data_IF_933984000284
#
_entry.id   IF_933984000284
#
_cell.length_a   1.000
_cell.length_b   1.000
_cell.length_c   1.000
_cell.angle_alpha   90.00
_cell.angle_beta   90.00
_cell.angle_gamma   90.00
#
_symmetry.space_group_name_H-M   'P 1'
#
loop_
_entity.id
_entity.type
_entity.pdbx_description
1 polymer ?
#
# COMPACT_ATOMS: atom_id res chain seq x y z
N UNK A 1 43.12 -30.74 9.34
CA UNK A 1 42.13 -31.35 10.41
C UNK A 1 41.08 -30.70 10.77
N UNK A 2 39.77 -29.83 9.80
CA UNK A 2 38.78 -29.48 9.82
C UNK A 2 37.84 -30.42 9.64
N UNK A 3 37.63 -31.69 9.91
CA UNK A 3 36.49 -32.61 9.28
C UNK A 3 35.07 -31.78 8.92
N UNK A 4 34.22 -31.99 8.69
CA UNK A 4 33.02 -31.23 8.14
C UNK A 4 32.50 -30.44 9.45
N UNK A 5 32.77 -29.79 9.74
CA UNK A 5 31.68 -28.90 11.59
C UNK A 5 30.35 -28.90 10.89
N UNK A 6 29.86 -28.59 9.65
CA UNK A 6 28.79 -28.40 8.93
C UNK A 6 28.37 -29.40 7.89
N UNK A 7 27.55 -30.04 8.38
CA UNK A 7 26.82 -30.91 7.20
C UNK A 7 26.18 -30.39 6.00
N UNK A 8 26.68 -30.29 4.79
CA UNK A 8 26.27 -29.23 3.69
C UNK A 8 24.94 -29.87 3.26
N UNK A 9 25.14 -31.34 2.84
CA UNK A 9 24.33 -32.45 2.91
C UNK A 9 22.89 -32.25 3.28
N UNK A 10 22.75 -32.03 4.81
CA UNK A 10 21.36 -31.60 5.29
C UNK A 10 20.94 -30.43 5.97
N UNK A 11 21.97 -29.76 5.06
CA UNK A 11 21.81 -27.99 5.13
C UNK A 11 21.03 -27.83 3.76
N UNK A 12 21.46 -28.15 2.56
CA UNK A 12 20.89 -27.88 1.50
C UNK A 12 19.62 -28.87 1.44
N UNK A 13 19.49 -30.30 2.16
CA UNK A 13 18.49 -30.93 2.33
C UNK A 13 16.76 -29.81 3.27
N UNK A 14 17.71 -29.34 4.30
CA UNK A 14 16.86 -28.57 4.85
C UNK A 14 16.45 -27.37 4.25
N UNK A 15 17.07 -26.92 3.44
CA UNK A 15 16.46 -25.35 2.66
C UNK A 15 15.91 -26.02 0.90
N UNK A 16 15.75 -27.27 0.55
CA UNK A 16 15.25 -27.40 -0.76
C UNK A 16 13.70 -27.63 -0.80
N UNK A 17 13.16 -26.94 0.90
CA UNK A 17 11.45 -26.85 0.45
C UNK A 17 10.97 -25.46 0.40
N UNK A 18 10.02 -24.78 -0.17
CA UNK A 18 9.80 -23.48 -0.56
C UNK A 18 9.01 -23.46 0.78
N UNK A 19 8.09 -24.75 2.02
CA UNK A 19 7.61 -24.03 3.10
C UNK A 19 8.35 -23.56 3.82
N UNK A 20 9.75 -24.42 3.92
CA UNK A 20 10.80 -23.87 5.09
C UNK A 20 11.67 -22.66 4.54
N UNK A 21 11.80 -22.01 3.16
CA UNK A 21 12.51 -20.85 3.45
C UNK A 21 10.99 -20.00 3.40
N UNK A 22 10.18 -20.06 3.03
CA UNK A 22 8.77 -19.08 3.93
C UNK A 22 8.65 -18.99 5.20
N UNK A 23 9.05 -20.00 6.08
CA UNK A 23 9.50 -20.16 7.61
C UNK A 23 10.48 -19.15 8.05
N UNK A 24 11.55 -19.21 7.24
CA UNK A 24 12.70 -18.44 7.16
C UNK A 24 12.68 -16.96 6.94
N UNK A 25 11.80 -16.86 5.82
CA UNK A 25 11.76 -15.45 5.60
C UNK A 25 10.21 -14.63 6.55
N UNK A 26 9.77 -15.06 7.18
CA UNK A 26 8.88 -14.83 8.08
C UNK A 26 9.23 -14.97 9.13
N UNK A 27 10.02 -15.48 10.06
CA UNK A 27 11.03 -14.93 11.11
C UNK A 27 12.00 -14.25 10.79
N UNK A 28 12.31 -13.87 9.49
CA UNK A 28 13.47 -12.72 9.23
C UNK A 28 13.11 -11.49 9.19
N UNK A 29 11.18 -11.06 8.80
CA UNK A 29 10.87 -10.07 8.69
C UNK A 29 9.92 -9.65 9.84
N UNK A 30 9.22 -10.40 10.54
CA UNK A 30 8.28 -10.23 11.86
C UNK A 30 9.23 -10.56 13.41
N UNK A 31 10.32 -11.04 13.28
CA UNK A 31 11.23 -11.55 13.92
C UNK A 31 10.43 -12.82 15.07
N UNK A 32 10.58 -12.65 16.35
CA UNK A 32 10.52 -13.96 17.05
C UNK A 32 8.72 -14.16 17.33
N UNK A 33 8.35 -15.63 16.78
CA UNK A 33 7.18 -16.07 16.38
C UNK A 33 6.73 -16.84 17.78
N UNK A 34 5.55 -16.71 18.23
CA UNK A 34 5.24 -18.37 18.30
C UNK A 34 4.73 -19.53 17.42
N UNK A 35 4.67 -20.84 18.04
CA UNK A 35 4.48 -21.33 16.78
C UNK A 35 3.11 -21.12 16.07
N UNK A 36 2.21 -20.75 16.74
CA UNK A 36 0.60 -20.78 16.16
C UNK A 36 0.72 -19.51 15.14
N UNK A 37 1.66 -18.33 15.68
CA UNK A 37 1.43 -17.43 14.92
C UNK A 37 2.45 -17.73 13.86
N UNK A 38 3.44 -18.53 13.64
CA UNK A 38 4.29 -18.85 12.90
C UNK A 38 3.76 -20.03 11.69
N UNK A 39 2.85 -20.65 12.10
CA UNK A 39 2.05 -21.57 11.97
C UNK A 39 1.11 -20.89 10.80
N UNK A 40 0.29 -20.36 11.54
CA UNK A 40 -1.16 -19.30 10.38
C UNK A 40 -0.17 -18.45 9.25
N UNK A 41 0.87 -17.21 9.90
CA UNK A 41 1.36 -16.82 9.18
C UNK A 41 2.39 -17.57 7.59
N UNK A 42 2.48 -18.44 7.79
CA UNK A 42 3.07 -19.55 6.48
C UNK A 42 1.94 -20.12 6.10
N UNK A 43 0.83 -19.98 6.11
CA UNK A 43 -0.55 -20.39 5.60
C UNK A 43 -1.14 -21.94 5.92
N UNK A 44 -0.18 -22.37 6.94
CA UNK A 44 -0.47 -23.30 7.22
C UNK A 44 -2.07 -23.76 8.62
N UNK A 45 -2.87 -23.52 7.69
CA UNK A 45 -4.24 -23.09 8.41
C UNK A 45 -5.07 -24.31 8.98
N UNK A 46 -5.26 -25.62 8.19
CA UNK A 46 -5.92 -26.53 8.83
C UNK A 46 -5.13 -27.41 9.91
N UNK A 47 -5.82 -27.92 11.08
CA UNK A 47 -5.51 -28.67 11.90
C UNK A 47 -4.42 -30.37 11.33
N UNK A 48 -5.23 -30.53 10.54
CA UNK A 48 -4.23 -31.70 9.49
C UNK A 48 -2.77 -31.50 9.85
N UNK A 49 -2.86 -30.56 9.42
CA UNK A 49 -1.18 -29.79 8.73
C UNK A 49 -0.36 -29.50 9.91
N UNK A 50 -0.92 -29.25 11.11
CA UNK A 50 0.21 -29.32 12.45
C UNK A 50 1.77 -30.30 12.52
N UNK A 51 1.17 -31.06 12.27
CA UNK A 51 1.87 -32.53 12.04
C UNK A 51 3.45 -31.94 11.05
N UNK A 52 2.84 -31.50 9.96
CA UNK A 52 3.90 -31.55 8.56
C UNK A 52 4.59 -30.07 8.96
N UNK A 53 3.96 -29.00 9.59
CA UNK A 53 4.22 -28.07 10.39
C UNK A 53 5.49 -28.08 11.24
N UNK A 54 5.09 -29.34 12.38
CA UNK A 54 6.42 -29.53 13.45
C UNK A 54 7.45 -29.80 13.02
N UNK A 55 6.85 -30.60 11.77
CA UNK A 55 8.38 -31.69 11.16
C UNK A 55 9.04 -30.75 10.66
N UNK A 56 8.67 -29.67 9.92
CA UNK A 56 9.29 -28.42 9.38
C UNK A 56 10.55 -27.56 9.91
N UNK A 57 10.12 -27.45 11.78
CA UNK A 57 10.50 -26.73 12.73
C UNK A 57 11.50 -27.87 13.57
N UNK A 58 11.41 -28.93 12.93
CA UNK A 58 12.54 -29.21 13.45
C UNK A 58 13.38 -29.68 12.95
N UNK A 59 13.39 -29.91 11.48
CA UNK A 59 14.59 -30.15 10.54
C UNK A 59 15.31 -28.69 10.40
N UNK A 60 14.57 -27.62 10.59
CA UNK A 60 15.21 -26.52 10.81
C UNK A 60 15.68 -25.89 11.95
N UNK A 61 15.18 -26.45 13.09
CA UNK A 61 16.51 -26.30 13.92
C UNK A 61 17.38 -27.43 14.25
N UNK A 62 17.46 -28.73 13.55
CA UNK A 62 18.52 -29.36 13.52
C UNK A 62 20.17 -29.24 12.97
N UNK A 63 19.64 -28.32 11.69
CA UNK A 63 20.92 -27.68 11.33
C UNK A 63 21.09 -26.31 11.51
N UNK A 64 20.54 -25.85 12.92
CA UNK A 64 20.87 -24.89 13.67
C UNK A 64 20.76 -23.38 12.47
N UNK A 65 19.47 -23.21 12.04
CA UNK A 65 18.98 -22.31 10.93
C UNK A 65 17.77 -21.28 12.60
N UNK A 66 17.15 -22.17 12.87
CA UNK A 66 15.93 -21.64 14.10
C UNK A 66 16.47 -22.30 14.89
N UNK A 67 15.76 -21.52 16.01
CA UNK A 67 16.29 -21.63 17.49
C UNK A 67 14.63 -21.37 18.25
N UNK A 68 14.06 -22.14 19.25
CA UNK A 68 12.98 -22.02 20.46
C UNK A 68 13.67 -21.62 21.63
N UNK A 69 13.11 -20.70 21.46
CA UNK A 69 13.48 -19.96 23.22
C UNK A 69 12.41 -20.40 24.32
N UNK A 70 13.06 -21.23 25.35
CA UNK A 70 12.35 -21.69 25.90
C UNK A 70 11.47 -21.40 27.26
N UNK A 71 11.78 -20.01 27.10
CA UNK A 71 10.74 -19.30 28.25
C UNK A 71 9.56 -18.59 27.41
N UNK A 72 10.49 -17.68 26.51
CA UNK A 72 8.85 -16.89 25.72
C UNK A 72 8.13 -17.84 24.66
N UNK A 73 8.87 -19.38 24.86
CA UNK A 73 8.12 -19.95 23.54
C UNK A 73 7.86 -19.65 21.94
N UNK A 74 9.21 -18.84 21.73
CA UNK A 74 9.11 -18.22 20.46
C UNK A 74 10.18 -18.74 19.75
N UNK A 75 9.84 -18.80 18.35
CA UNK A 75 11.00 -19.27 17.79
C UNK A 75 11.50 -17.91 16.57
N UNK A 76 12.70 -17.69 16.27
CA UNK A 76 13.62 -17.27 15.80
C UNK A 76 14.76 -17.40 14.68
N UNK A 77 15.49 -16.77 14.01
CA UNK A 77 16.36 -16.70 13.35
C UNK A 77 17.53 -17.12 14.37
N UNK A 78 18.42 -18.12 13.80
CA UNK A 78 20.09 -17.96 14.48
C UNK A 78 20.63 -17.28 13.29
N UNK A 79 22.17 -16.50 14.09
CA UNK A 79 22.91 -15.84 13.71
C UNK A 79 23.05 -16.29 11.96
N UNK A 80 23.87 -17.77 12.06
CA UNK A 80 24.11 -18.83 11.30
C UNK A 80 22.61 -18.40 9.95
N UNK A 81 21.76 -19.03 10.67
CA UNK A 81 19.90 -18.88 10.01
C UNK A 81 20.52 -17.41 9.09
N UNK A 82 20.45 -16.22 9.94
CA UNK A 82 20.66 -15.44 8.58
C UNK A 82 21.32 -15.08 7.79
N UNK A 83 22.71 -15.86 7.68
CA UNK A 83 23.74 -15.68 6.86
C UNK A 83 23.33 -16.59 6.15
N UNK A 84 22.78 -17.95 6.09
CA UNK A 84 22.33 -18.94 4.73
C UNK A 84 21.42 -18.18 4.86
N UNK A 85 20.27 -17.65 5.12
CA UNK A 85 19.10 -17.49 4.47
C UNK A 85 19.87 -16.05 3.45
N UNK A 86 20.99 -14.93 3.92
CA UNK A 86 21.27 -13.95 2.83
C UNK A 86 21.42 -14.85 1.77
N UNK A 87 22.60 -15.27 1.79
CA UNK A 87 23.26 -16.19 0.83
C UNK A 87 22.38 -16.81 -0.50
N UNK A 88 21.14 -17.42 0.69
CA UNK A 88 20.38 -18.46 -0.33
C UNK A 88 19.50 -17.39 -1.10
N UNK A 89 19.52 -16.25 -0.86
CA UNK A 89 18.65 -14.95 -1.66
C UNK A 89 19.65 -14.41 -2.51
N UNK A 90 20.74 -14.25 -1.99
CA UNK A 90 21.89 -13.52 -3.21
C UNK A 90 22.44 -14.81 -4.06
N UNK A 91 21.90 -16.21 -4.29
CA UNK A 91 22.18 -17.15 -5.31
C UNK A 91 21.08 -17.35 -6.04
N UNK A 92 19.94 -17.00 -5.47
CA UNK A 92 18.69 -16.68 -6.38
C UNK A 92 18.62 -15.94 -7.33
N UNK A 93 19.01 -14.74 -6.49
CA UNK A 93 18.73 -13.35 -7.41
C UNK A 93 20.38 -13.55 -8.54
N UNK A 94 21.00 -14.05 -8.24
CA UNK A 94 22.17 -14.49 -9.73
C UNK A 94 21.45 -15.49 -10.29
N UNK A 95 21.38 -16.77 -10.21
CA UNK A 95 20.51 -17.69 -10.91
C UNK A 95 19.00 -16.64 -11.74
N UNK A 96 18.30 -15.93 -10.69
CA UNK A 96 17.51 -14.69 -12.05
C UNK A 96 18.24 -14.41 -13.50
N UNK A 97 19.66 -13.96 -12.73
CA UNK A 97 20.48 -12.99 -13.53
C UNK A 97 20.70 -13.73 -14.49
N UNK A 98 21.30 -15.20 -14.61
CA UNK A 98 21.68 -15.64 -15.71
C UNK A 98 20.82 -16.96 -16.25
N UNK A 99 19.42 -16.45 -16.28
CA UNK A 99 18.65 -17.20 -16.46
C UNK A 99 18.42 -16.55 -18.38
N UNK A 100 18.38 -15.58 -18.20
CA UNK A 100 18.46 -14.62 -19.53
C UNK A 100 17.07 -13.81 -19.98
N UNK A 101 16.32 -14.07 -18.66
CA UNK A 101 14.70 -13.57 -18.22
C UNK A 101 14.46 -12.36 -17.74
N UNK A 102 13.87 -11.73 -18.10
CA UNK A 102 13.53 -10.27 -16.78
C UNK A 102 12.66 -10.76 -16.16
N UNK A 103 12.90 -10.54 -14.87
CA UNK A 103 11.83 -10.85 -13.61
C UNK A 103 11.41 -9.34 -12.92
N UNK A 104 10.09 -9.57 -12.40
CA UNK A 104 9.90 -8.32 -11.65
C UNK A 104 9.16 -8.98 -10.30
N UNK A 105 9.17 -7.97 -9.06
CA UNK A 105 8.86 -8.07 -7.76
C UNK A 105 7.60 -7.49 -7.78
N UNK A 106 6.47 -7.99 -7.63
CA UNK A 106 4.95 -7.46 -7.02
C UNK A 106 5.10 -7.43 -5.73
N UNK A 107 3.79 -6.79 -6.09
CA UNK A 107 3.39 -6.08 -4.45
C UNK A 107 2.94 -7.10 -3.21
N UNK A 108 2.92 -8.19 -3.70
CA UNK A 108 3.06 -9.16 -2.78
C UNK A 108 4.44 -9.79 -2.66
N UNK A 109 5.59 -8.82 -3.14
CA UNK A 109 7.07 -9.68 -2.71
C UNK A 109 7.02 -11.08 -3.13
N UNK A 110 6.54 -11.28 -4.55
CA UNK A 110 6.77 -12.31 -5.03
C UNK A 110 7.24 -12.06 -6.46
N UNK A 111 8.11 -13.06 -6.88
CA UNK A 111 9.51 -12.56 -7.85
C UNK A 111 8.28 -13.35 -9.29
N UNK A 112 8.09 -12.61 -10.33
CA UNK A 112 7.33 -13.05 -10.92
C UNK A 112 8.26 -13.07 -12.59
N UNK A 113 8.05 -13.73 -13.58
CA UNK A 113 8.57 -13.21 -14.90
C UNK A 113 7.92 -11.73 -15.36
N UNK A 114 8.42 -11.13 -16.15
CA UNK A 114 8.04 -9.98 -16.80
C UNK A 114 7.20 -10.31 -18.15
N UNK A 115 6.05 -9.49 -18.23
CA UNK A 115 5.00 -9.85 -19.04
C UNK A 115 4.10 -8.34 -20.07
N UNK A 116 5.02 -7.83 -20.87
CA UNK A 116 4.96 -6.72 -21.19
C UNK A 116 3.46 -6.48 -21.60
N UNK A 117 2.43 -7.65 -22.24
CA UNK A 117 1.01 -7.38 -21.39
C UNK A 117 0.16 -6.52 -20.81
N UNK A 118 0.81 -7.24 -19.31
CA UNK A 118 0.55 -6.61 -18.50
C UNK A 118 0.44 -4.84 -18.50
N UNK A 119 1.41 -4.33 -19.61
CA UNK A 119 1.77 -3.19 -19.32
C UNK A 119 0.46 -2.10 -20.78
N UNK A 120 0.39 -3.13 -21.82
CA UNK A 120 -0.56 -2.96 -22.55
C UNK A 120 -1.63 -3.22 -21.96
N UNK A 121 -2.09 -3.54 -21.15
CA UNK A 121 -3.44 -3.91 -20.30
C UNK A 121 -3.94 -3.31 -19.07
N UNK A 122 -2.81 -2.06 -18.88
CA UNK A 122 -3.03 -1.13 -17.67
C UNK A 122 -2.87 0.10 -18.68
N UNK A 123 -2.31 0.19 -20.13
CA UNK A 123 -2.73 1.28 -20.77
C UNK A 123 -3.82 2.01 -21.15
N UNK A 124 -4.45 0.99 -21.86
CA UNK A 124 -5.79 0.48 -22.22
C UNK A 124 -6.95 0.62 -21.36
N UNK A 125 -7.08 -0.41 -19.80
CA UNK A 125 -7.65 0.15 -19.02
C UNK A 125 -7.98 1.43 -17.78
N UNK A 126 -7.04 1.84 -17.64
CA UNK A 126 -6.47 2.87 -16.29
C UNK A 126 -6.27 4.23 -17.41
N UNK A 127 -5.49 4.12 -19.11
CA UNK A 127 -5.56 5.49 -19.27
C UNK A 127 -6.55 5.56 -20.04
N UNK A 128 -7.16 4.59 -21.02
CA UNK A 128 -8.10 4.39 -22.69
C UNK A 128 -7.32 5.00 -23.41
N UNK A 129 -5.77 4.09 -23.72
CA UNK A 129 -4.67 4.61 -25.00
C UNK A 129 -5.61 3.51 -25.50
N UNK A 130 -5.51 4.37 -27.17
CA UNK A 130 -6.29 3.23 -28.19
C UNK A 130 -5.16 2.16 -28.35
N UNK A 131 -5.79 1.05 -29.09
CA UNK A 131 -5.47 -0.25 -28.62
C UNK A 131 -3.81 0.20 -29.54
N UNK A 132 -4.00 0.65 -30.76
CA UNK A 132 -2.52 0.67 -31.87
C UNK A 132 -1.78 1.13 -31.32
N UNK A 133 -1.87 2.47 -30.35
CA UNK A 133 -0.76 3.21 -29.67
C UNK A 133 0.01 2.37 -28.26
N UNK A 134 -1.25 1.80 -27.44
CA UNK A 134 -0.85 1.21 -26.38
C UNK A 134 -0.06 -0.24 -27.14
N UNK A 135 0.02 -0.79 -28.08
CA UNK A 135 0.91 -1.81 -28.26
C UNK A 135 2.12 -1.22 -29.19
N UNK A 136 1.91 -0.05 -29.70
CA UNK A 136 3.08 0.37 -29.72
C UNK A 136 3.96 1.30 -28.47
N UNK A 137 3.52 1.66 -28.00
CA UNK A 137 4.23 2.10 -26.59
C UNK A 137 4.88 0.85 -25.57
N UNK A 138 3.81 -0.12 -25.55
CA UNK A 138 4.36 -1.62 -24.89
C UNK A 138 5.54 -2.24 -25.58
N UNK A 139 5.85 -2.36 -26.68
CA UNK A 139 7.05 -2.85 -27.30
C UNK A 139 7.93 -2.08 -27.69
N UNK A 140 7.86 -0.59 -27.19
CA UNK A 140 8.73 0.32 -26.74
C UNK A 140 9.34 -0.05 -25.39
N UNK A 141 8.58 -0.19 -24.50
CA UNK A 141 8.89 0.07 -22.95
C UNK A 141 9.55 -1.24 -23.00
N UNK A 142 9.03 -2.80 -23.33
CA UNK A 142 9.49 -4.12 -23.71
C UNK A 142 10.76 -3.86 -24.01
N UNK A 143 11.48 -3.13 -25.21
CA UNK A 143 12.66 -2.90 -25.92
C UNK A 143 13.83 -2.66 -25.65
N UNK A 144 13.23 -1.22 -24.21
CA UNK A 144 13.84 -0.45 -23.02
C UNK A 144 14.02 -1.42 -21.84
N UNK A 145 13.11 -2.16 -21.59
CA UNK A 145 13.19 -3.07 -20.06
C UNK A 145 13.99 -4.08 -20.42
N UNK A 146 14.48 -4.73 -22.04
CA UNK A 146 14.88 -5.70 -22.10
C UNK A 146 16.73 -5.39 -21.84
N UNK A 147 16.83 -4.04 -21.95
CA UNK A 147 18.61 -3.61 -22.23
C UNK A 147 18.77 -3.14 -20.43
N UNK A 148 17.80 -3.44 -19.59
CA UNK A 148 18.01 -3.02 -18.08
C UNK A 148 19.08 -4.23 -17.66
N UNK A 149 20.41 -3.98 -17.18
CA UNK A 149 20.84 -5.13 -16.64
C UNK A 149 20.85 -4.56 -15.39
N UNK A 150 20.87 -5.78 -14.29
CA UNK A 150 20.55 -5.19 -12.79
C UNK A 150 20.10 -4.54 -12.41
N UNK A 151 18.79 -4.02 -12.96
CA UNK A 151 17.88 -3.12 -11.87
C UNK A 151 16.30 -4.31 -11.67
N UNK A 152 16.16 -4.18 -10.09
CA UNK A 152 15.12 -4.60 -9.83
C UNK A 152 13.90 -4.15 -10.05
N UNK A 153 13.28 -4.44 -11.22
CA UNK A 153 11.66 -4.00 -11.54
C UNK A 153 10.86 -4.08 -10.42
N UNK A 154 9.90 -3.09 -10.39
CA UNK A 154 8.62 -3.09 -9.64
C UNK A 154 7.83 -2.73 -10.51
N UNK A 155 6.15 -2.97 -10.03
CA UNK A 155 5.11 -2.54 -10.83
C UNK A 155 4.97 -0.85 -10.77
N UNK A 156 5.61 -0.43 -9.77
CA UNK A 156 5.64 1.19 -9.60
C UNK A 156 7.17 1.34 -10.42
N UNK A 157 7.87 1.04 -10.67
CA UNK A 157 9.13 1.10 -11.49
C UNK A 157 8.45 1.09 -13.35
N UNK A 158 8.17 0.49 -12.99
CA UNK A 158 7.50 0.00 -14.57
C UNK A 158 6.79 1.21 -15.05
N UNK A 159 5.83 1.54 -14.69
CA UNK A 159 5.11 2.35 -14.41
C UNK A 159 5.30 4.00 -14.46
N UNK A 160 6.19 4.16 -13.96
CA UNK A 160 7.53 5.36 -13.99
C UNK A 160 7.86 5.15 -15.52
N UNK A 161 8.97 4.15 -15.83
CA UNK A 161 9.24 4.22 -17.10
C UNK A 161 8.19 4.20 -17.90
N UNK A 162 7.05 3.81 -18.75
CA UNK A 162 5.80 3.66 -19.41
C UNK A 162 5.82 5.51 -19.32
N UNK A 163 5.50 5.94 -18.11
CA UNK A 163 5.03 7.67 -18.08
C UNK A 163 6.08 8.27 -19.09
N UNK A 164 7.23 7.59 -18.60
CA UNK A 164 8.83 8.69 -19.17
C UNK A 164 8.17 8.46 -20.83
N UNK A 165 7.99 7.50 -21.31
CA UNK A 165 7.84 6.87 -22.91
C UNK A 165 6.67 8.01 -23.01
N UNK A 166 5.56 8.13 -22.46
CA UNK A 166 4.34 9.25 -22.90
C UNK A 166 5.05 10.11 -22.99
N UNK A 167 5.46 10.92 -21.72
CA UNK A 167 6.06 12.43 -22.07
C UNK A 167 7.00 12.78 -23.30
N UNK A 168 7.75 11.89 -23.35
CA UNK A 168 8.59 12.09 -24.62
C UNK A 168 7.93 11.83 -25.88
N UNK A 169 6.87 11.15 -25.99
CA UNK A 169 5.76 11.48 -27.08
C UNK A 169 4.93 12.50 -26.87
N UNK A 170 5.08 13.48 -26.39
CA UNK A 170 3.82 14.66 -26.09
C UNK A 170 2.60 14.10 -25.50
N UNK A 171 2.36 13.03 -24.64
CA UNK A 171 1.02 12.02 -24.74
C UNK A 171 0.86 11.89 -23.46
N UNK A 172 0.82 13.71 -23.01
CA UNK A 172 0.42 14.22 -21.55
C UNK A 172 -0.57 13.42 -20.93
N UNK A 173 -1.82 13.51 -21.55
CA UNK A 173 -3.01 13.40 -21.46
C UNK A 173 -3.18 11.91 -21.08
N UNK A 174 -2.57 11.02 -21.21
CA UNK A 174 -2.28 9.12 -20.78
C UNK A 174 -1.49 9.42 -19.72
N UNK A 175 -0.43 10.02 -19.59
CA UNK A 175 0.46 9.65 -18.26
C UNK A 175 -0.28 10.51 -17.25
N UNK A 176 -1.17 11.65 -17.47
CA UNK A 176 -2.00 12.49 -16.66
C UNK A 176 -2.67 11.03 -15.93
N UNK A 177 -3.19 10.27 -16.14
CA UNK A 177 -4.26 9.38 -16.07
C UNK A 177 -3.82 7.84 -15.61
N UNK A 178 -2.11 8.15 -15.69
CA UNK A 178 -1.72 6.83 -15.17
C UNK A 178 -0.72 7.16 -14.04
N UNK A 179 -0.56 8.39 -13.75
CA UNK A 179 -0.11 9.39 -12.97
C UNK A 179 -1.12 9.09 -11.26
N UNK A 180 0.07 8.29 -10.25
CA UNK A 180 -0.13 7.93 -8.84
C UNK A 180 -0.17 9.16 -7.89
N UNK A 181 -1.32 9.34 -7.21
CA UNK A 181 -1.68 10.02 -6.11
C UNK A 181 -0.60 10.34 -4.98
N UNK A 182 -0.18 11.07 -4.07
CA UNK A 182 0.35 10.60 -3.08
C UNK A 182 1.71 11.56 -2.71
N UNK A 183 2.05 11.84 -1.49
CA UNK A 183 3.43 12.47 -0.98
C UNK A 183 4.75 11.58 -1.26
N UNK A 184 5.48 13.12 -1.61
CA UNK A 184 6.70 12.73 -1.02
C UNK A 184 7.21 11.69 0.25
N UNK A 185 8.35 11.03 0.05
CA UNK A 185 8.72 9.92 1.46
C UNK A 185 9.19 10.89 2.11
N UNK A 186 9.97 12.02 1.70
CA UNK A 186 10.40 12.92 2.83
C UNK A 186 9.59 13.33 3.48
N UNK A 187 8.80 14.20 2.44
CA UNK A 187 7.77 15.26 3.05
C UNK A 187 6.70 14.76 4.09
N UNK A 188 6.36 13.67 3.63
CA UNK A 188 5.85 12.54 4.74
C UNK A 188 6.95 12.03 6.03
N UNK A 189 7.93 12.21 5.79
CA UNK A 189 9.01 11.52 7.23
C UNK A 189 9.00 13.35 7.96
N UNK A 190 8.89 14.47 6.90
CA UNK A 190 9.40 15.23 8.02
C UNK A 190 8.00 15.66 8.73
N UNK A 191 6.82 15.91 7.91
CA UNK A 191 5.50 15.81 8.93
C UNK A 191 5.96 15.34 10.27
N UNK A 192 5.98 13.78 10.15
CA UNK A 192 5.81 12.61 11.43
C UNK A 192 6.91 12.94 12.36
N UNK A 193 7.99 13.60 11.95
CA UNK A 193 9.05 13.96 12.73
C UNK A 193 8.57 15.00 13.56
N UNK A 194 7.50 16.44 12.76
CA UNK A 194 7.80 17.44 13.44
C UNK A 194 6.74 17.03 14.32
N UNK A 195 5.60 16.33 14.18
CA UNK A 195 4.64 16.05 14.99
C UNK A 195 4.85 15.42 16.76
N UNK A 196 6.00 14.84 16.20
CA UNK A 196 6.82 13.90 17.27
C UNK A 196 7.42 14.69 18.57
N UNK A 197 8.07 15.65 17.66
CA UNK A 197 8.25 16.79 18.63
C UNK A 197 7.49 17.92 19.48
N UNK A 198 6.28 18.28 18.67
CA UNK A 198 5.32 19.02 18.76
C UNK A 198 4.35 18.70 19.46
N UNK A 199 4.10 17.54 20.16
CA UNK A 199 3.03 16.97 20.13
C UNK A 199 1.74 17.20 19.80
N UNK A 200 2.04 17.06 18.30
CA UNK A 200 0.69 17.40 17.11
C UNK A 200 -0.18 16.19 17.09
N UNK A 201 -1.44 16.31 16.87
CA UNK A 201 -2.40 15.56 16.31
C UNK A 201 -2.13 14.52 15.04
N UNK A 202 -1.74 13.06 15.45
CA UNK A 202 -2.14 12.21 14.13
C UNK A 202 -2.69 12.69 13.69
N UNK A 203 -4.56 13.22 13.65
CA UNK A 203 -5.57 13.68 12.83
C UNK A 203 -5.19 14.06 11.86
N UNK A 204 -4.37 15.35 12.14
CA UNK A 204 -4.14 16.39 11.07
C UNK A 204 -2.99 16.27 10.28
N UNK A 205 -1.87 15.37 10.40
CA UNK A 205 -1.48 14.62 9.72
C UNK A 205 -2.23 13.81 8.33
N UNK A 206 -3.53 12.93 8.93
CA UNK A 206 -3.82 11.95 8.16
C UNK A 206 -4.85 13.19 7.13
N UNK A 207 -5.39 14.29 7.36
CA UNK A 207 -6.39 15.17 7.16
C UNK A 207 -5.35 15.98 6.19
N UNK A 208 -4.62 16.38 6.37
CA UNK A 208 -3.31 17.02 5.26
C UNK A 208 -2.95 16.37 4.56
N UNK A 209 -2.29 14.94 4.83
CA UNK A 209 -2.56 13.90 3.72
C UNK A 209 -3.19 13.63 3.10
N UNK A 210 -4.48 13.65 3.08
CA UNK A 210 -5.71 13.39 2.66
C UNK A 210 -6.14 14.31 1.81
N UNK A 211 -6.06 15.89 2.31
CA UNK A 211 -6.01 17.12 1.09
C UNK A 211 -5.38 17.18 0.18
N UNK A 212 -3.70 16.83 0.49
CA UNK A 212 -2.57 16.93 -0.81
C UNK A 212 -3.08 15.55 -1.74
N UNK A 213 -3.30 14.65 -1.65
CA UNK A 213 -3.95 13.84 -2.45
C UNK A 213 -5.17 13.96 -3.40
N UNK A 214 -5.96 14.60 -3.04
CA UNK A 214 -7.62 14.97 -3.08
C UNK A 214 -7.53 16.11 -4.06
N UNK A 215 -6.80 17.09 -3.79
CA UNK A 215 -5.93 18.32 -4.60
C UNK A 215 -4.69 17.98 -5.68
N UNK A 216 -4.70 16.82 -5.62
CA UNK A 216 -3.30 16.52 -6.96
C UNK A 216 -4.66 15.71 -7.76
N UNK A 217 -5.63 15.09 -6.85
CA UNK A 217 -6.35 14.55 -8.07
C UNK A 217 -7.59 15.85 -8.51
N UNK A 218 -7.93 16.70 -8.26
CA UNK A 218 -8.74 17.28 -8.73
C UNK A 218 -7.55 18.22 -9.71
N UNK A 219 -6.63 18.94 -9.43
CA UNK A 219 -5.73 19.67 -10.36
C UNK A 219 -5.51 18.77 -11.59
N UNK A 220 -5.47 17.22 -11.57
CA UNK A 220 -5.20 16.71 -12.77
C UNK A 220 -6.00 16.24 -13.41
N UNK A 221 -7.07 15.84 -12.94
CA UNK A 221 -8.19 15.21 -13.39
C UNK A 221 -9.44 16.20 -13.91
N UNK A 222 -10.07 17.30 -12.95
CA UNK A 222 -11.26 18.16 -12.95
C UNK A 222 -10.95 19.44 -13.64
N UNK A 223 -9.42 20.31 -13.17
CA UNK A 223 -9.30 21.51 -13.82
C UNK A 223 -8.64 21.47 -14.94
N UNK A 224 -9.00 22.66 -15.87
CA UNK A 224 -8.76 23.10 -17.29
C UNK A 224 -7.22 22.96 -17.26
N UNK A 225 -6.23 23.21 -17.64
CA UNK A 225 -4.60 23.59 -18.18
C UNK A 225 -4.41 25.09 -17.97
N UNK A 226 -5.54 26.08 -18.37
CA UNK A 226 -5.91 27.09 -18.54
C UNK A 226 -6.22 27.93 -17.30
N UNK A 227 -6.75 27.04 -16.22
CA UNK A 227 -7.40 27.39 -14.55
C UNK A 227 -6.40 27.17 -14.04
N UNK A 228 -5.64 26.04 -13.97
CA UNK A 228 -4.39 25.49 -13.35
C UNK A 228 -3.09 26.51 -13.38
N UNK A 229 -2.99 26.93 -14.46
CA UNK A 229 -1.98 27.85 -14.71
C UNK A 229 -2.24 29.00 -14.18
N UNK A 230 -3.66 29.71 -14.20
CA UNK A 230 -3.67 30.83 -13.52
C UNK A 230 -3.77 30.72 -11.84
N UNK A 231 -4.17 29.17 -11.37
CA UNK A 231 -4.24 29.29 -9.37
C UNK A 231 -2.54 28.77 -9.35
N UNK A 232 -1.87 28.03 -10.25
CA UNK A 232 -0.53 28.50 -9.75
C UNK A 232 0.36 29.66 -10.05
N UNK A 233 0.10 29.84 -11.06
CA UNK A 233 0.69 31.44 -11.07
C UNK A 233 -0.08 32.71 -10.00
N UNK A 234 -0.71 32.69 -9.44
CA UNK A 234 -1.63 33.33 -8.38
C UNK A 234 -2.41 34.48 -8.74
N UNK A 235 -2.92 34.35 -9.86
CA UNK A 235 -3.82 34.89 -10.67
C UNK A 235 -5.35 34.36 -9.96
N UNK A 236 -5.66 33.39 -10.12
CA UNK A 236 -6.84 32.94 -9.07
C UNK A 236 -6.22 31.73 -7.70
N UNK A 237 -7.17 31.78 -6.59
CA UNK A 237 -7.19 30.92 -5.66
C UNK A 237 -7.52 29.78 -5.90
N UNK A 238 -7.89 28.24 -5.83
CA UNK A 238 -8.79 27.62 -5.47
C UNK A 238 -8.48 27.07 -4.08
N UNK A 239 -9.66 27.64 -3.75
CA UNK A 239 -10.04 27.17 -2.23
C UNK A 239 -10.14 25.61 -1.71
N UNK A 240 -10.01 25.05 -0.65
CA UNK A 240 -10.66 23.76 -0.14
C UNK A 240 -10.20 22.84 -1.17
N UNK A 241 -9.74 22.87 -2.05
CA UNK A 241 -8.84 21.78 -3.01
C UNK A 241 -9.47 20.33 -2.96
N UNK A 242 -9.00 20.10 -1.49
CA UNK A 242 -9.18 18.49 -0.92
C UNK A 242 -10.44 18.19 -0.91
N UNK A 243 -11.49 18.69 -0.83
CA UNK A 243 -12.62 18.44 -0.70
C UNK A 243 -14.09 18.17 -1.59
N UNK A 244 -13.05 18.75 -2.68
CA UNK A 244 -14.11 19.51 -4.29
C UNK A 244 -14.73 17.81 -4.73
N UNK A 245 -15.50 18.36 -5.02
CA UNK A 245 -16.22 16.82 -5.50
C UNK A 245 -17.10 15.73 -4.51
N UNK A 246 -16.40 15.65 -3.40
CA UNK A 246 -16.09 15.01 -2.30
C UNK A 246 -17.35 14.88 -1.24
N UNK A 247 -17.69 16.68 -0.62
CA UNK A 247 -18.34 17.03 0.18
C UNK A 247 -18.64 18.14 -0.17
N UNK A 248 -19.85 18.91 0.46
CA UNK A 248 -20.44 20.41 0.41
C UNK A 248 -18.65 20.96 1.00
N UNK A 249 -18.76 22.41 0.89
CA UNK A 249 -17.17 23.12 1.45
C UNK A 249 -18.71 23.82 2.45
N UNK A 250 -19.81 24.34 2.07
CA UNK A 250 -20.59 25.28 3.08
C UNK A 250 -21.94 24.62 3.08
N UNK A 251 -22.94 24.65 3.66
CA UNK A 251 -24.03 24.12 4.17
C UNK A 251 -24.94 24.98 4.88
N UNK A 252 -26.13 25.89 4.56
CA UNK A 252 -26.58 26.33 4.87
C UNK A 252 -28.02 25.99 5.40
N UNK A 253 -28.50 25.88 6.66
CA UNK A 253 -29.48 25.80 7.36
C UNK A 253 -30.58 26.47 7.72
N UNK A 254 -31.79 26.90 7.48
CA UNK A 254 -33.07 27.13 8.05
C UNK A 254 -33.12 27.29 9.60
N UNK A 255 -32.36 27.71 10.80
CA UNK A 255 -33.09 27.10 12.09
C UNK A 255 -34.75 27.34 12.03
N UNK A 256 -35.20 27.66 11.52
CA UNK A 256 -36.81 27.73 11.86
C UNK A 256 -37.13 26.55 11.32
N UNK A 257 -37.32 26.06 10.37
CA UNK A 257 -37.17 24.70 9.77
C UNK A 257 -37.21 23.55 10.71
N UNK A 258 -36.28 23.82 12.02
CA UNK A 258 -36.26 22.82 12.45
C UNK A 258 -37.46 22.47 13.61
N UNK A 259 -38.05 23.12 13.74
CA UNK A 259 -39.07 23.40 14.39
C UNK A 259 -40.32 22.55 14.34
N UNK A 260 -40.32 21.76 12.94
CA UNK A 260 -41.45 21.27 12.35
C UNK A 260 -41.23 19.96 11.91
N UNK A 261 -39.88 19.62 11.99
CA UNK A 261 -39.06 18.08 11.38
C UNK A 261 -38.57 17.28 12.23
N UNK A 262 -38.61 15.58 11.92
CA UNK A 262 -37.68 14.27 12.63
C UNK A 262 -36.92 14.40 11.64
N UNK A 263 -35.77 14.73 11.17
CA UNK A 263 -34.71 14.54 9.96
C UNK A 263 -34.80 13.53 9.90
N UNK A 264 -35.09 12.30 9.29
CA UNK A 264 -34.60 11.46 8.85
C UNK A 264 -33.29 11.48 8.01
N UNK A 265 -32.31 12.36 8.40
CA UNK A 265 -31.61 12.31 6.90
C UNK A 265 -31.30 10.80 6.65
N UNK A 266 -31.10 10.66 5.20
CA UNK A 266 -31.43 10.03 4.25
C UNK A 266 -29.82 9.08 3.53
N UNK A 267 -28.88 9.62 4.24
CA UNK A 267 -27.80 8.76 3.90
C UNK A 267 -28.02 7.49 5.44
N UNK A 268 -27.61 6.56 4.68
CA UNK A 268 -27.92 5.17 5.93
C UNK A 268 -26.54 5.39 6.43
N UNK A 269 -26.03 6.31 7.07
CA UNK A 269 -25.08 6.14 8.19
C UNK A 269 -25.47 5.72 9.89
N UNK A 270 -24.49 4.32 10.16
CA UNK A 270 -24.90 3.78 10.93
C UNK A 270 -24.80 4.78 12.34
N UNK A 271 -24.67 5.71 12.76
CA UNK A 271 -23.76 6.52 13.54
C UNK A 271 -24.55 7.84 13.89
N UNK A 272 -25.89 7.61 13.31
CA UNK A 272 -26.92 8.70 14.22
C UNK A 272 -27.92 7.98 15.11
N UNK A 273 -27.89 8.15 16.09
CA UNK A 273 -28.80 8.03 16.94
C UNK A 273 -30.47 8.34 16.17
N UNK A 274 -31.52 7.30 16.19
CA UNK A 274 -32.56 8.04 15.34
C UNK A 274 -33.95 8.16 16.72
N UNK A 275 -33.94 9.45 17.30
CA UNK A 275 -35.04 9.65 18.47
C UNK A 275 -36.06 9.94 17.54
N UNK A 276 -37.32 9.42 17.89
CA UNK A 276 -38.35 9.39 17.69
C UNK A 276 -39.44 10.21 18.55
N UNK A 277 -39.64 10.91 18.53
CA UNK A 277 -40.87 11.54 19.70
C UNK A 277 -41.68 13.41 19.04
N UNK A 278 -42.62 12.54 19.31
CA UNK A 278 -43.80 14.01 19.21
C UNK A 278 -43.50 15.06 19.80
N UNK A 279 -42.71 15.49 20.53
CA UNK A 279 -42.71 16.86 21.64
C UNK A 279 -42.12 18.09 20.86
N UNK A 280 -42.61 19.03 21.60
CA UNK A 280 -42.09 20.63 21.15
C UNK A 280 -40.58 20.48 21.87
N UNK A 281 -39.76 20.54 20.95
CA UNK A 281 -38.55 21.04 20.94
C UNK A 281 -38.04 21.97 21.78
N UNK A 282 -37.29 21.91 22.89
CA UNK A 282 -36.84 22.72 23.73
C UNK A 282 -35.72 23.63 23.18
N UNK A 283 -35.66 24.89 23.15
CA UNK A 283 -34.50 24.95 22.52
C UNK A 283 -33.04 24.58 22.85
N UNK A 284 -32.56 24.09 23.93
CA UNK A 284 -31.70 23.15 24.50
C UNK A 284 -31.34 21.77 23.41
N UNK A 285 -32.40 21.42 23.40
CA UNK A 285 -32.56 20.26 22.65
C UNK A 285 -32.10 19.87 20.87
N UNK A 286 -32.78 21.74 20.53
CA UNK A 286 -32.30 21.98 18.71
C UNK A 286 -31.03 22.21 19.19
N UNK A 287 -30.21 23.34 20.52
CA UNK A 287 -29.18 22.98 20.24
C UNK A 287 -28.08 22.61 20.24
N UNK A 288 -28.55 21.37 20.57
CA UNK A 288 -27.72 19.55 20.95
C UNK A 288 -28.03 19.03 19.89
N UNK A 289 -29.02 19.18 19.01
CA UNK A 289 -29.38 18.47 17.93
C UNK A 289 -28.49 19.29 16.63
N UNK A 290 -28.16 20.46 16.57
CA UNK A 290 -27.50 21.37 15.44
C UNK A 290 -26.43 20.62 16.37
N UNK A 291 -25.46 21.16 17.26
CA UNK A 291 -24.05 20.40 17.35
C UNK A 291 -23.76 18.85 17.03
N UNK A 292 -24.74 17.66 17.48
CA UNK A 292 -24.67 16.42 17.22
C UNK A 292 -24.90 16.26 15.22
N UNK A 293 -25.52 17.23 14.98
CA UNK A 293 -25.56 17.49 13.04
C UNK A 293 -23.89 18.31 12.51
N UNK A 294 -23.43 19.54 13.41
CA UNK A 294 -21.90 19.46 12.86
C UNK A 294 -20.83 18.72 13.29
N UNK A 295 -21.32 18.07 14.31
CA UNK A 295 -20.09 16.87 14.55
C UNK A 295 -20.04 15.74 13.67
N UNK A 296 -21.61 15.28 13.38
CA UNK A 296 -21.49 14.43 12.50
C UNK A 296 -20.96 14.94 10.92
N UNK A 297 -21.06 15.86 10.58
CA UNK A 297 -20.79 16.90 9.14
C UNK A 297 -19.08 16.85 9.01
N UNK A 298 -18.35 17.24 10.09
CA UNK A 298 -17.03 17.40 10.41
C UNK A 298 -16.45 16.46 10.48
N UNK A 299 -16.69 15.59 10.74
CA UNK A 299 -16.15 14.50 11.29
C UNK A 299 -15.38 14.22 12.40
N UNK A 300 -15.55 15.08 12.91
CA UNK A 300 -15.14 15.39 14.39
C UNK A 300 -15.92 14.27 15.48
N UNK A 301 -15.24 13.07 15.58
CA UNK A 301 -16.34 12.04 16.76
C UNK A 301 -15.60 12.32 17.82
#
# INVERSE_FOLDING_TARGET
MYGDVIDFETLYSALGSNERLSILNELNKSGPLSYTQLKNNCGFVKKRESGRFAYHLRLLTSVNLISLNKNTKKYSLTPFGRTVLAATNELKEAALQFSGKIYVRTSKHKIEEFDSNKIYQSLIREANVPRDLASKITAEAEARISKLENVHLTAPLIREFVNSILVEKGLDEYRNRLTRLGLPVKDVTDKITQIGLSEGNISSLREAAADAVFTDYLLLTQVSSEILDMHLSGEISLMNTGCWGIMPDNIFFDALAFSSFDIKFGLKDPFLPREYGKEKISFTKAVISIKKMIESVSGEV
#
